data_IF_832662499160
#
_entry.id   IF_832662499160
#
_cell.length_a   1.000
_cell.length_b   1.000
_cell.length_c   1.000
_cell.angle_alpha   90.00
_cell.angle_beta   90.00
_cell.angle_gamma   90.00
#
_symmetry.space_group_name_H-M   'P 1'
#
loop_
_entity.id
_entity.type
_entity.pdbx_description
1 polymer ?
#
# COMPACT_ATOMS: atom_id res chain seq x y z
N UNK A 1 9.72 -2.98 -6.46
CA UNK A 1 8.87 -3.49 -6.92
C UNK A 1 7.57 -3.69 -5.61
N UNK A 2 7.63 -3.43 -4.37
CA UNK A 2 6.62 -4.14 -3.83
C UNK A 2 5.73 -2.91 -3.16
N UNK A 3 6.89 -1.60 -3.09
CA UNK A 3 6.39 -0.25 -2.71
C UNK A 3 5.38 0.54 -3.15
N UNK A 4 5.36 0.32 -4.92
CA UNK A 4 4.55 1.24 -5.99
C UNK A 4 3.13 0.13 -5.81
N UNK A 5 2.90 -1.14 -6.13
CA UNK A 5 2.15 -2.36 -6.22
C UNK A 5 0.87 -2.89 -4.72
N UNK A 6 1.45 -2.36 -3.33
CA UNK A 6 1.27 -2.03 -2.34
C UNK A 6 -0.05 -1.11 -2.61
N UNK A 7 0.31 0.59 -2.86
CA UNK A 7 -0.62 1.43 -3.62
C UNK A 7 -1.17 0.57 -4.62
N UNK A 8 -1.16 0.79 -5.53
CA UNK A 8 -1.80 0.47 -6.63
C UNK A 8 -3.42 -0.69 -6.87
N UNK A 9 -2.57 -2.08 -5.73
CA UNK A 9 -3.63 -2.98 -5.22
C UNK A 9 -4.82 -2.71 -3.89
N UNK A 10 -3.78 -2.20 -3.10
CA UNK A 10 -4.89 -2.01 -1.94
C UNK A 10 -4.98 -1.01 -1.71
N UNK A 11 -4.86 0.22 -1.83
CA UNK A 11 -4.98 1.31 -1.73
C UNK A 11 -4.29 2.05 -0.51
N UNK A 12 -3.01 1.20 -0.29
CA UNK A 12 -2.09 1.44 0.92
C UNK A 12 -1.65 2.97 0.97
N UNK A 13 -1.78 3.62 1.88
CA UNK A 13 -1.85 5.20 2.41
C UNK A 13 -0.45 5.21 3.45
N UNK A 14 0.52 4.35 3.76
CA UNK A 14 1.67 4.46 4.88
C UNK A 14 2.27 3.00 4.26
N UNK A 15 4.08 3.68 4.19
CA UNK A 15 5.09 2.97 3.96
C UNK A 15 5.56 3.09 5.20
N UNK A 16 6.22 1.65 5.68
CA UNK A 16 7.21 1.57 6.64
C UNK A 16 7.94 1.10 6.03
N UNK A 17 9.14 1.15 6.68
CA UNK A 17 11.34 1.03 5.76
C UNK A 17 11.59 0.52 7.21
N UNK A 18 13.08 -0.48 7.36
CA UNK A 18 13.90 -0.67 8.28
C UNK A 18 14.74 -0.49 7.72
N UNK A 19 15.37 0.61 8.92
CA UNK A 19 16.70 1.47 8.88
C UNK A 19 17.78 0.56 8.75
N UNK A 20 17.73 -0.88 9.39
CA UNK A 20 18.84 -1.43 9.61
C UNK A 20 18.91 -2.73 8.62
N UNK A 21 18.11 -2.61 7.64
CA UNK A 21 17.23 -3.72 6.72
C UNK A 21 17.31 -3.08 5.46
N UNK A 22 17.35 -2.10 4.90
CA UNK A 22 17.44 -1.72 3.85
C UNK A 22 18.46 -0.23 3.69
N UNK A 23 19.45 -0.11 2.34
CA UNK A 23 19.83 0.87 1.92
C UNK A 23 19.36 1.77 1.67
N UNK A 24 20.16 3.35 1.54
CA UNK A 24 19.43 4.39 1.87
C UNK A 24 18.61 4.82 0.21
N UNK A 25 19.88 4.20 -0.67
CA UNK A 25 19.43 3.93 -2.15
C UNK A 25 18.14 3.55 -2.33
N UNK A 26 17.88 2.44 -1.73
CA UNK A 26 17.00 1.42 -1.60
C UNK A 26 15.41 2.20 -1.31
N UNK A 27 15.58 2.40 0.00
CA UNK A 27 14.85 3.50 0.69
C UNK A 27 14.34 4.72 0.04
N UNK A 28 15.38 5.10 -0.47
CA UNK A 28 14.95 6.73 -1.72
C UNK A 28 14.00 5.64 -2.44
N UNK A 29 14.08 5.20 -3.89
CA UNK A 29 13.81 4.24 -4.87
C UNK A 29 11.76 3.77 -4.44
N UNK A 30 12.24 3.10 -3.17
CA UNK A 30 10.89 2.55 -2.42
C UNK A 30 9.91 4.16 -2.34
N UNK A 31 10.43 4.70 -1.59
CA UNK A 31 9.64 5.90 -1.25
C UNK A 31 9.20 6.43 -2.51
N UNK A 32 9.93 6.92 -3.27
CA UNK A 32 9.81 7.40 -4.73
C UNK A 32 8.33 6.68 -5.32
N UNK A 33 8.65 5.31 -5.77
CA UNK A 33 7.73 4.39 -6.03
C UNK A 33 6.44 4.23 -5.75
N UNK A 34 6.65 4.40 -4.30
CA UNK A 34 5.48 4.41 -3.10
C UNK A 34 4.97 6.14 -3.53
N UNK A 35 5.14 6.95 -3.48
CA UNK A 35 4.64 8.44 -3.74
C UNK A 35 4.09 8.54 -5.11
N UNK A 36 4.40 8.29 -6.07
CA UNK A 36 3.87 8.25 -7.45
C UNK A 36 3.03 7.03 -8.00
N UNK A 37 3.11 6.01 -7.12
CA UNK A 37 2.25 4.90 -7.23
C UNK A 37 0.61 5.83 -7.42
N UNK A 38 -0.53 5.22 -8.02
CA UNK A 38 -1.51 5.67 -7.77
C UNK A 38 -2.62 4.20 -7.86
N UNK A 39 -3.62 4.73 -7.24
CA UNK A 39 -4.72 2.97 -7.13
C UNK A 39 -5.46 2.70 -8.24
N UNK A 40 -5.10 1.56 -8.56
CA UNK A 40 -6.00 0.95 -10.23
C UNK A 40 -6.77 1.21 -10.32
N UNK A 41 -7.85 0.94 -9.21
CA UNK A 41 -9.40 0.83 -9.87
C UNK A 41 -10.36 -0.18 -10.15
N UNK A 42 -9.22 -1.41 -10.40
CA UNK A 42 -9.67 -2.31 -10.57
C UNK A 42 -10.61 -3.00 -9.87
N UNK A 43 -11.54 -3.59 -10.58
CA UNK A 43 -12.95 -4.35 -10.19
C UNK A 43 -12.23 -5.34 -8.32
N UNK A 44 -11.21 -6.29 -9.02
CA UNK A 44 -10.88 -7.06 -8.29
C UNK A 44 -9.96 -6.53 -6.68
N UNK A 45 -9.43 -5.23 -6.76
CA UNK A 45 -9.05 -4.62 -5.56
C UNK A 45 -9.80 -3.77 -4.79
N UNK A 46 -11.10 -2.92 -5.47
CA UNK A 46 -12.11 -2.35 -4.94
C UNK A 46 -12.27 -3.48 -4.02
N UNK A 47 -13.01 -4.69 -4.44
CA UNK A 47 -14.00 -5.48 -4.03
C UNK A 47 -12.79 -6.16 -2.48
N UNK A 48 -11.65 -5.98 -2.85
CA UNK A 48 -10.59 -6.51 -1.75
C UNK A 48 -10.51 -5.72 -0.66
N UNK A 49 -10.54 -4.33 -0.68
CA UNK A 49 -10.38 -3.47 -0.34
C UNK A 49 -11.72 -2.97 0.45
N UNK A 50 -13.13 -2.99 0.02
CA UNK A 50 -13.99 -3.55 0.45
C UNK A 50 -14.51 -4.46 1.71
N UNK A 51 -13.85 -5.62 1.17
CA UNK A 51 -13.49 -6.49 2.59
C UNK A 51 -12.88 -5.79 3.91
N UNK A 52 -11.97 -5.66 3.41
CA UNK A 52 -11.28 -4.76 4.89
C UNK A 52 -11.84 -4.25 5.53
N UNK A 53 -12.27 -3.18 4.74
CA UNK A 53 -13.45 -2.16 5.22
C UNK A 53 -14.68 -2.39 5.96
N UNK A 54 -15.25 -3.76 5.45
CA UNK A 54 -16.14 -3.78 5.97
C UNK A 54 -15.92 -5.15 7.42
N UNK A 55 -14.31 -5.80 7.37
CA UNK A 55 -14.12 -6.42 8.91
C UNK A 55 -13.98 -4.89 9.62
N UNK A 56 -13.37 -3.83 9.38
CA UNK A 56 -13.25 -2.73 10.16
C UNK A 56 -14.46 -2.33 10.51
N UNK A 57 -15.76 -1.91 9.93
CA UNK A 57 -17.20 -1.57 10.31
C UNK A 57 -17.87 -2.69 11.10
N UNK A 58 -17.31 -4.06 11.52
CA UNK A 58 -17.97 -4.99 12.29
C UNK A 58 -17.42 -4.73 13.63
N UNK A 59 -16.05 -4.41 13.80
CA UNK A 59 -14.81 -5.12 14.91
C UNK A 59 -14.77 -3.05 15.44
N UNK A 60 -14.65 -2.06 15.14
CA UNK A 60 -14.59 -1.29 15.60
C UNK A 60 -16.20 -0.28 15.73
N UNK A 61 -17.20 -0.96 15.91
CA UNK A 61 -18.90 -0.12 15.97
C UNK A 61 -19.01 -0.67 17.69
#
# INVERSE_FOLDING_TARGET
YSAHQGVEHDDMNVLVLGSRIIGPMMAQDATDAFLKATFSGEERHVRRLNKVKGIEQREFR
#
